data_IF_810133503225
#
_entry.id   IF_810133503225
#
_cell.length_a   1.000
_cell.length_b   1.000
_cell.length_c   1.000
_cell.angle_alpha   90.00
_cell.angle_beta   90.00
_cell.angle_gamma   90.00
#
_symmetry.space_group_name_H-M   'P 1'
#
loop_
_entity.id
_entity.type
_entity.pdbx_description
1 polymer ?
#
# COMPACT_ATOMS: atom_id res chain seq x y z
N UNK A 1 -30.06 -4.65 19.65
CA UNK A 1 -29.53 -5.43 18.06
C UNK A 1 -28.27 -4.52 17.45
N UNK A 2 -27.04 -4.68 18.36
CA UNK A 2 -25.54 -3.77 18.16
C UNK A 2 -25.33 -4.34 16.74
N UNK A 3 -24.82 -4.03 15.87
CA UNK A 3 -24.47 -4.21 14.90
C UNK A 3 -22.68 -5.18 15.12
N UNK A 4 -22.81 -6.41 14.26
CA UNK A 4 -21.44 -6.75 13.88
C UNK A 4 -20.31 -6.40 13.17
N UNK A 5 -21.03 -5.45 12.52
CA UNK A 5 -20.05 -4.82 11.79
C UNK A 5 -18.89 -3.55 12.26
N UNK A 6 -18.85 -3.42 13.18
CA UNK A 6 -17.93 -2.61 14.20
C UNK A 6 -16.71 -3.62 15.18
N UNK A 7 -16.73 -4.49 15.26
CA UNK A 7 -16.15 -5.50 15.76
C UNK A 7 -15.18 -6.35 14.76
N UNK A 8 -15.68 -6.57 13.53
CA UNK A 8 -14.89 -7.19 12.11
C UNK A 8 -13.92 -5.95 12.27
N UNK A 9 -14.33 -4.78 11.95
CA UNK A 9 -13.35 -3.52 12.01
C UNK A 9 -12.77 -3.33 12.76
N UNK A 10 -12.51 -3.69 14.45
CA UNK A 10 -11.64 -3.91 15.50
C UNK A 10 -10.53 -4.66 15.51
N UNK A 11 -11.42 -5.94 15.13
CA UNK A 11 -10.29 -7.17 14.32
C UNK A 11 -9.44 -6.91 13.25
N UNK A 12 -9.84 -6.12 12.35
CA UNK A 12 -8.73 -5.73 11.52
C UNK A 12 -8.07 -4.52 11.85
N UNK A 13 -8.43 -3.57 12.53
CA UNK A 13 -7.66 -3.28 13.41
C UNK A 13 -6.20 -3.52 13.81
N UNK A 14 -6.36 -4.38 14.51
CA UNK A 14 -4.97 -5.34 15.83
C UNK A 14 -4.11 -6.31 14.37
N UNK A 15 -4.77 -6.19 13.07
CA UNK A 15 -3.83 -6.74 12.36
C UNK A 15 -3.26 -6.00 11.58
N UNK A 16 -3.30 -4.54 11.56
CA UNK A 16 -2.42 -3.69 11.21
C UNK A 16 -3.24 -2.65 9.73
N UNK A 17 -4.25 -3.15 9.63
CA UNK A 17 -5.26 -2.73 8.48
C UNK A 17 -6.23 -0.98 8.65
N UNK A 18 -5.31 -0.37 8.97
CA UNK A 18 -5.97 0.96 8.77
C UNK A 18 -4.48 2.27 9.32
N UNK A 19 -3.93 2.28 7.55
CA UNK A 19 -2.79 3.80 8.73
C UNK A 19 -4.14 4.60 8.87
N UNK A 20 -3.79 5.16 9.82
CA UNK A 20 -4.49 6.60 10.55
C UNK A 20 -4.72 7.83 9.09
N UNK A 21 -5.63 8.30 9.13
CA UNK A 21 -5.51 9.55 8.83
C UNK A 21 -4.63 10.44 8.80
N UNK A 22 -3.70 10.53 8.24
CA UNK A 22 -2.60 11.01 8.32
C UNK A 22 -2.27 12.57 8.10
N UNK A 23 -2.14 13.04 9.66
CA UNK A 23 -1.33 14.48 9.64
C UNK A 23 -1.10 15.43 8.07
N UNK A 24 -1.17 16.16 7.69
CA UNK A 24 -0.62 16.86 6.64
C UNK A 24 0.73 17.50 7.21
N UNK A 25 2.24 16.75 6.68
CA UNK A 25 3.21 18.27 6.62
C UNK A 25 4.62 17.18 7.03
N UNK A 26 4.16 15.94 7.31
CA UNK A 26 5.66 14.99 7.72
C UNK A 26 5.67 13.73 6.51
N UNK A 27 7.22 13.85 5.78
CA UNK A 27 7.07 12.48 4.66
C UNK A 27 7.49 11.66 5.84
N UNK A 28 6.61 10.81 6.76
CA UNK A 28 7.13 9.68 7.34
C UNK A 28 6.89 8.63 6.75
N UNK A 29 8.68 7.83 6.84
CA UNK A 29 8.83 6.66 6.00
C UNK A 29 7.71 5.63 5.72
N UNK A 30 7.52 4.70 4.35
CA UNK A 30 6.45 3.64 4.35
C UNK A 30 6.62 2.83 5.21
N UNK A 31 5.52 2.26 5.93
CA UNK A 31 5.29 1.17 6.51
C UNK A 31 5.92 -0.16 5.61
N UNK A 32 6.65 -1.46 6.37
CA UNK A 32 7.24 -2.68 6.18
C UNK A 32 6.34 -3.26 5.00
N UNK A 33 4.98 -3.28 5.21
CA UNK A 33 3.82 -3.71 4.47
C UNK A 33 3.85 -2.95 3.32
N UNK A 34 3.67 -1.69 3.30
CA UNK A 34 3.34 -0.58 2.54
C UNK A 34 4.26 -0.87 1.47
N UNK A 35 5.82 -0.83 2.09
CA UNK A 35 6.93 -0.89 1.10
C UNK A 35 6.88 -2.35 0.49
N UNK A 36 6.26 -3.08 1.25
CA UNK A 36 6.41 -4.62 0.27
C UNK A 36 5.02 -4.83 -0.51
N UNK A 37 4.45 -4.20 -0.74
CA UNK A 37 3.08 -4.03 -1.47
C UNK A 37 3.53 -2.68 -2.78
N UNK A 38 4.07 -1.84 -2.70
CA UNK A 38 4.87 -0.74 -3.72
C UNK A 38 6.04 -1.67 -4.24
N UNK A 39 6.54 -2.85 -3.94
CA UNK A 39 7.58 -3.18 -4.74
C UNK A 39 7.19 -4.47 -5.47
N UNK A 40 6.52 -5.46 -4.63
CA UNK A 40 5.52 -6.18 -5.98
C UNK A 40 4.57 -5.51 -7.23
N UNK A 41 4.03 -4.29 -6.58
CA UNK A 41 3.30 -3.66 -7.57
C UNK A 41 4.39 -3.08 -8.52
N UNK A 42 5.88 -2.64 -8.08
CA UNK A 42 6.71 -1.96 -9.19
C UNK A 42 7.37 -3.36 -9.95
N UNK A 43 7.54 -4.60 -9.44
CA UNK A 43 7.74 -5.87 -10.16
C UNK A 43 6.35 -6.33 -11.20
N UNK A 44 5.37 -5.64 -11.56
CA UNK A 44 4.28 -5.80 -12.08
C UNK A 44 3.58 -6.46 -11.83
N UNK A 45 3.25 -6.87 -10.71
CA UNK A 45 2.42 -7.98 -9.77
C UNK A 45 1.30 -7.50 -10.06
N UNK A 46 -0.30 -7.83 -9.94
CA UNK A 46 -1.41 -7.47 -10.28
C UNK A 46 -1.92 -7.26 -8.65
N UNK A 47 -2.90 -6.46 -8.13
CA UNK A 47 -3.34 -6.46 -6.73
C UNK A 47 -3.93 -8.23 -6.46
N UNK A 48 -4.07 -8.85 -7.24
CA UNK A 48 -4.82 -10.28 -7.36
C UNK A 48 -3.54 -10.76 -6.38
N UNK A 49 -2.02 -11.19 -7.59
CA UNK A 49 -1.41 -11.79 -7.43
C UNK A 49 -0.62 -11.51 -5.79
N UNK A 50 -0.56 -9.79 -5.58
CA UNK A 50 0.22 -9.43 -4.72
C UNK A 50 -0.22 -9.75 -3.14
N UNK A 51 -2.16 -9.72 -3.21
CA UNK A 51 -2.84 -10.18 -2.17
C UNK A 51 -2.85 -11.73 -1.86
N UNK A 52 -2.28 -12.62 -3.08
CA UNK A 52 -2.33 -13.97 -2.46
C UNK A 52 -1.19 -14.22 -2.06
N UNK A 53 -0.11 -13.34 -2.64
CA UNK A 53 1.56 -13.73 -1.57
C UNK A 53 1.42 -12.87 -0.32
N UNK A 54 0.72 -11.75 0.27
CA UNK A 54 0.55 -11.34 1.41
C UNK A 54 -0.49 -11.71 2.14
N UNK A 55 -1.35 -12.38 1.99
CA UNK A 55 -2.81 -12.82 2.63
C UNK A 55 -3.53 -11.87 2.72
N UNK A 56 -3.47 -10.68 1.72
CA UNK A 56 -4.45 -9.62 1.91
C UNK A 56 -5.33 -9.89 0.63
N UNK A 57 -6.74 -9.18 1.00
CA UNK A 57 -7.80 -9.11 -0.10
C UNK A 57 -7.07 -7.94 -1.21
N UNK A 58 -7.22 -8.24 -2.59
CA UNK A 58 -7.08 -7.66 -3.66
C UNK A 58 -7.42 -5.97 -3.34
N UNK A 59 -8.82 -5.86 -2.88
CA UNK A 59 -8.95 -4.50 -2.41
C UNK A 59 -8.41 -3.63 -1.35
N UNK A 60 -7.75 -4.46 -0.39
CA UNK A 60 -6.98 -4.16 0.46
C UNK A 60 -5.18 -3.56 -0.30
N UNK A 61 -4.84 -4.26 -0.70
CA UNK A 61 -3.71 -3.72 -1.78
C UNK A 61 -4.21 -2.86 -2.66
N UNK A 62 -5.10 -2.38 -3.24
CA UNK A 62 -5.78 -1.03 -4.15
C UNK A 62 -5.72 -0.26 -3.21
N UNK A 63 -6.40 -0.31 -1.75
CA UNK A 63 -6.34 0.57 -0.83
C UNK A 63 -4.62 1.30 -0.71
N UNK A 64 -3.81 0.21 -0.18
CA UNK A 64 -2.76 0.70 0.31
C UNK A 64 -2.19 1.56 -0.82
N UNK A 65 -1.96 0.81 -2.10
CA UNK A 65 -1.56 1.39 -3.66
C UNK A 65 -1.96 3.16 -3.30
N UNK A 66 -3.58 2.91 -3.42
CA UNK A 66 -4.14 4.09 -3.56
C UNK A 66 -3.44 5.31 -2.38
N UNK A 67 -3.60 5.47 -1.01
CA UNK A 67 -2.67 6.06 -0.43
C UNK A 67 -0.88 6.57 -0.79
N UNK A 68 -0.61 5.15 -1.19
CA UNK A 68 0.65 5.35 -1.65
C UNK A 68 1.50 6.10 -2.82
N UNK A 69 0.67 6.51 -3.61
CA UNK A 69 0.73 6.65 -4.72
C UNK A 69 1.02 8.35 -4.63
N UNK A 70 0.07 9.20 -3.76
CA UNK A 70 0.49 10.49 -3.50
C UNK A 70 1.32 10.71 -2.84
N UNK A 71 1.65 9.76 -1.81
CA UNK A 71 2.60 10.00 -0.77
C UNK A 71 4.28 9.80 -1.76
N UNK A 72 4.18 9.02 -2.73
CA UNK A 72 5.37 9.20 -3.73
C UNK A 72 5.55 9.77 -4.84
N UNK A 73 4.96 10.60 -5.07
CA UNK A 73 4.68 11.25 -5.72
C UNK A 73 4.29 10.53 -7.48
N UNK A 74 3.81 9.66 -7.15
CA UNK A 74 3.43 8.63 -8.89
C UNK A 74 1.83 8.73 -8.88
N UNK A 75 1.22 8.65 -9.97
CA UNK A 75 -0.10 8.44 -10.20
C UNK A 75 -0.22 7.23 -10.46
N UNK A 76 0.37 6.05 -11.34
CA UNK A 76 0.19 5.13 -11.58
C UNK A 76 1.51 3.97 -11.52
N UNK A 77 0.91 2.63 -11.45
CA UNK A 77 2.19 1.88 -11.58
C UNK A 77 3.38 1.73 -12.33
N UNK A 78 3.34 2.29 -13.78
CA UNK A 78 4.38 2.73 -14.36
C UNK A 78 5.37 3.78 -13.96
N UNK A 79 4.80 4.34 -12.95
CA UNK A 79 5.71 5.31 -12.65
C UNK A 79 6.28 5.25 -11.31
N UNK A 80 6.09 4.72 -10.54
CA UNK A 80 5.74 3.23 -9.53
C UNK A 80 7.12 2.37 -9.86
N UNK A 81 7.06 1.48 -10.90
CA UNK A 81 8.04 1.32 -11.19
C UNK A 81 9.23 1.92 -11.66
N UNK A 82 8.95 2.64 -12.39
CA UNK A 82 10.23 3.70 -12.69
C UNK A 82 10.73 4.42 -11.82
N UNK A 83 10.36 5.11 -10.56
CA UNK A 83 10.61 5.36 -9.29
C UNK A 83 11.37 4.60 -8.61
N UNK A 84 11.23 3.26 -8.81
CA UNK A 84 12.19 1.84 -7.76
C UNK A 84 13.19 1.14 -8.54
N UNK A 85 13.24 1.63 -9.85
CA UNK A 85 14.10 1.16 -11.02
C UNK A 85 14.74 1.81 -10.28
N UNK A 86 16.49 1.66 -9.70
CA UNK A 86 17.17 2.61 -10.36
C UNK A 86 17.61 3.03 -11.08
N UNK A 87 17.33 4.43 -11.44
CA UNK A 87 17.99 5.24 -12.02
C UNK A 87 19.29 5.04 -12.52
N UNK A 88 19.85 4.63 -14.03
CA UNK A 88 21.08 4.20 -13.92
C UNK A 88 22.46 5.17 -13.78
N UNK A 89 22.30 5.92 -12.86
CA UNK A 89 23.11 6.98 -13.23
C UNK A 89 23.74 7.06 -14.32
N UNK A 90 23.69 7.95 -15.07
CA UNK A 90 24.29 8.14 -16.11
C UNK A 90 25.81 9.45 -16.13
N UNK A 91 26.57 8.35 -15.50
CA UNK A 91 28.12 9.28 -15.86
C UNK A 91 28.47 9.18 -17.01
#
# INVERSE_FOLDING_TARGET
MRPWCERARAELRALGADSPPRVPGEWEPLSPQELEVAQLAARGMSNREIGERLFLSHRTVGSHLYHLYPRLGVTNRAQLSAMLRPTPSRD
#
